data_IF_204983379982
#
_entry.id   IF_204983379982
#
_cell.length_a   1.000
_cell.length_b   1.000
_cell.length_c   1.000
_cell.angle_alpha   90.00
_cell.angle_beta   90.00
_cell.angle_gamma   90.00
#
_symmetry.space_group_name_H-M   'P 1'
#
loop_
_entity.id
_entity.type
_entity.pdbx_description
1 polymer ?
#
# COMPACT_ATOMS: atom_id res chain seq x y z
N UNK A 1 2.82 -8.84 -10.45
CA UNK A 1 2.99 -7.37 -9.74
C UNK A 1 3.79 -6.56 -9.17
N UNK A 2 4.46 -5.59 -9.16
CA UNK A 2 5.06 -4.80 -8.22
C UNK A 2 4.59 -4.24 -7.38
N UNK A 3 4.71 -4.09 -5.90
CA UNK A 3 4.33 -3.35 -4.81
C UNK A 3 5.25 -1.97 -4.45
N UNK A 4 4.98 -1.37 -4.54
CA UNK A 4 6.13 0.08 -4.03
C UNK A 4 5.99 0.13 -2.76
N UNK A 5 6.81 0.26 -2.00
CA UNK A 5 6.31 0.55 -0.03
C UNK A 5 7.32 1.45 -0.15
N UNK A 6 6.64 2.14 0.47
CA UNK A 6 7.72 3.47 0.74
C UNK A 6 7.75 3.34 2.43
N UNK A 7 9.18 3.81 2.93
CA UNK A 7 9.75 3.69 3.97
C UNK A 7 9.08 3.43 5.39
N UNK A 8 7.68 4.24 5.06
CA UNK A 8 6.86 3.82 6.41
C UNK A 8 6.76 2.50 7.25
N UNK A 9 7.11 1.36 6.68
CA UNK A 9 7.23 0.08 7.41
C UNK A 9 7.60 0.21 8.43
N UNK A 10 9.12 0.35 8.56
CA UNK A 10 9.87 0.89 9.90
C UNK A 10 8.83 1.93 11.23
N UNK A 11 8.03 2.36 10.80
CA UNK A 11 7.11 2.85 11.50
C UNK A 11 6.42 2.20 12.18
N UNK A 12 6.08 1.14 11.90
CA UNK A 12 4.92 0.10 11.97
C UNK A 12 5.14 -1.30 12.87
N UNK A 13 6.62 -1.12 13.52
CA UNK A 13 6.80 -1.84 14.89
C UNK A 13 6.13 -1.26 15.79
N UNK A 14 5.24 -1.52 16.21
CA UNK A 14 4.70 -1.02 17.98
C UNK A 14 4.82 -1.81 18.79
N UNK A 15 6.04 -1.52 19.99
CA UNK A 15 6.45 -1.82 20.23
C UNK A 15 5.36 -2.28 21.70
N UNK A 16 5.04 -3.81 21.64
CA UNK A 16 3.70 -4.84 22.72
C UNK A 16 4.45 -3.16 24.32
N UNK A 17 2.76 -3.18 24.60
CA UNK A 17 2.56 -2.54 25.99
C UNK A 17 3.37 -1.78 26.12
N UNK A 18 2.73 -0.04 25.69
CA UNK A 18 2.53 1.00 26.91
C UNK A 18 1.80 2.10 26.20
N UNK A 19 1.15 2.67 26.96
CA UNK A 19 -0.01 3.86 26.36
C UNK A 19 0.49 4.60 24.71
N UNK A 20 -0.30 4.54 24.28
CA UNK A 20 -0.45 5.78 22.97
C UNK A 20 1.02 6.85 22.36
N UNK A 21 1.68 5.69 22.09
CA UNK A 21 3.05 5.93 20.99
C UNK A 21 2.70 7.38 20.40
N UNK A 22 2.86 8.15 20.75
CA UNK A 22 2.98 9.02 19.72
C UNK A 22 3.33 8.97 17.94
N UNK A 23 2.15 8.89 17.43
CA UNK A 23 2.75 8.49 16.34
C UNK A 23 2.96 9.61 15.04
N UNK A 24 3.46 10.63 15.76
CA UNK A 24 3.49 11.74 15.26
C UNK A 24 5.17 11.94 14.31
N UNK A 25 5.59 12.77 13.84
CA UNK A 25 6.80 12.68 13.32
C UNK A 25 7.37 13.54 14.94
N UNK A 26 9.12 13.90 14.62
CA UNK A 26 9.73 14.35 15.54
C UNK A 26 9.10 16.20 15.29
N UNK A 27 8.78 16.21 14.45
CA UNK A 27 8.09 17.74 14.08
C UNK A 27 6.63 18.26 14.92
N UNK A 28 6.31 17.16 15.42
CA UNK A 28 4.26 17.51 15.57
C UNK A 28 3.80 17.29 14.95
N UNK A 29 4.27 16.58 13.35
CA UNK A 29 2.75 16.59 12.13
C UNK A 29 2.61 15.24 11.95
N UNK A 30 1.71 15.25 11.81
CA UNK A 30 1.08 13.73 12.08
C UNK A 30 1.49 12.85 10.71
N UNK A 31 1.73 12.05 11.27
CA UNK A 31 2.05 11.00 9.76
C UNK A 31 1.17 10.36 8.81
N UNK A 32 1.34 10.51 7.90
CA UNK A 32 0.83 10.27 6.55
C UNK A 32 0.86 8.55 5.55
N UNK A 33 -0.20 8.15 5.67
CA UNK A 33 0.15 6.88 4.35
C UNK A 33 -0.68 7.41 2.90
N UNK A 34 0.33 6.82 2.19
CA UNK A 34 -0.27 7.09 0.67
C UNK A 34 -0.49 6.15 -0.51
N UNK A 35 -1.74 5.54 -0.85
CA UNK A 35 -1.43 3.80 -0.91
C UNK A 35 -2.01 4.50 -2.54
N UNK A 36 -0.99 3.64 -3.82
CA UNK A 36 -1.36 4.25 -5.09
C UNK A 36 -1.42 2.78 -5.56
N UNK A 37 -2.48 2.39 -5.96
CA UNK A 37 -2.84 1.09 -6.58
C UNK A 37 -2.72 1.16 -8.36
N UNK A 38 -2.46 0.08 -9.15
CA UNK A 38 -2.35 0.41 -10.43
C UNK A 38 -2.83 -0.82 -11.29
N UNK A 39 -3.86 -1.22 -11.59
CA UNK A 39 -4.74 -2.46 -11.58
C UNK A 39 -4.36 -3.38 -13.03
N UNK A 40 -3.08 -2.23 -13.81
CA UNK A 40 -2.44 -3.37 -14.89
C UNK A 40 -1.20 -3.80 -14.42
N UNK A 41 -0.53 -3.12 -12.78
CA UNK A 41 0.92 -3.29 -12.72
C UNK A 41 1.79 -2.04 -13.96
N UNK A 42 2.81 -2.89 -13.54
CA UNK A 42 4.37 -2.11 -14.26
C UNK A 42 4.68 -2.93 -15.05
N UNK A 43 5.22 -2.64 -15.85
CA UNK A 43 6.08 -3.23 -17.34
C UNK A 43 7.31 -3.25 -16.43
N UNK A 44 7.43 -4.46 -16.40
CA UNK A 44 8.43 -5.26 -15.59
C UNK A 44 9.72 -5.05 -15.51
N UNK A 45 10.25 -4.52 -17.29
CA UNK A 45 11.64 -4.48 -17.66
C UNK A 45 12.00 -2.86 -17.68
N UNK A 46 10.86 -2.29 -16.94
CA UNK A 46 10.67 -0.15 -17.37
C UNK A 46 11.25 0.19 -15.54
N UNK A 47 10.48 -1.16 -14.71
CA UNK A 47 10.18 -0.58 -13.59
C UNK A 47 11.19 -0.86 -12.78
N UNK A 48 11.18 -2.77 -12.94
CA UNK A 48 12.29 -3.28 -12.11
C UNK A 48 13.84 -2.86 -11.93
N UNK A 49 14.71 -2.76 -11.05
CA UNK A 49 15.96 -2.19 -11.06
C UNK A 49 16.48 -3.87 -11.60
N UNK A 50 17.69 -4.25 -12.25
CA UNK A 50 18.43 -5.61 -12.95
C UNK A 50 19.04 -6.46 -11.96
N UNK A 51 19.55 -5.54 -10.61
CA UNK A 51 20.18 -6.08 -9.51
C UNK A 51 19.55 -5.84 -8.56
N UNK A 52 19.30 -6.48 -7.27
CA UNK A 52 19.05 -6.36 -6.13
C UNK A 52 20.34 -5.64 -5.15
N UNK A 53 19.85 -4.62 -4.34
CA UNK A 53 20.33 -4.08 -3.40
C UNK A 53 20.11 -2.39 -3.39
N UNK A 54 21.51 -1.84 -3.53
CA UNK A 54 21.10 0.06 -4.06
C UNK A 54 20.56 0.30 -4.98
N UNK A 55 19.66 0.95 -5.52
CA UNK A 55 19.30 1.15 -6.61
C UNK A 55 20.68 2.20 -7.07
N UNK A 56 21.69 2.14 -8.00
CA UNK A 56 22.48 2.89 -8.50
C UNK A 56 22.07 3.72 -9.70
N UNK A 57 21.19 3.20 -10.43
CA UNK A 57 20.73 3.84 -11.94
C UNK A 57 18.88 3.58 -11.93
N UNK A 58 18.14 4.72 -12.01
CA UNK A 58 16.85 4.70 -11.96
C UNK A 58 16.28 3.97 -13.39
N UNK A 59 15.23 2.56 -13.04
CA UNK A 59 14.91 2.59 -14.10
C UNK A 59 14.51 3.40 -15.17
N UNK A 60 13.44 2.98 -16.08
CA UNK A 60 12.91 4.27 -17.12
C UNK A 60 11.56 4.93 -16.47
N UNK A 61 10.70 3.78 -15.85
CA UNK A 61 9.72 4.28 -15.05
C UNK A 61 9.60 4.71 -14.11
N UNK A 62 11.05 5.04 -13.20
CA UNK A 62 11.47 5.29 -12.26
C UNK A 62 12.21 6.45 -11.95
N UNK A 63 12.75 7.09 -13.45
CA UNK A 63 13.41 8.46 -13.31
C UNK A 63 12.34 10.03 -13.02
N UNK A 64 11.35 9.80 -12.88
CA UNK A 64 10.22 10.98 -11.94
C UNK A 64 10.54 10.49 -10.82
N UNK A 65 10.84 9.95 -9.91
CA UNK A 65 11.29 9.70 -8.90
C UNK A 65 13.20 9.70 -8.48
N UNK A 66 14.14 9.74 -9.41
CA UNK A 66 15.06 9.63 -9.16
C UNK A 66 15.70 10.16 -8.46
N UNK A 67 15.62 11.24 -7.64
CA UNK A 67 16.22 12.21 -6.73
C UNK A 67 15.60 11.79 -5.02
N UNK A 68 15.15 10.55 -4.90
CA UNK A 68 14.38 9.78 -4.23
C UNK A 68 15.07 8.42 -4.27
N UNK A 69 15.68 8.02 -4.79
CA UNK A 69 16.09 6.54 -4.52
C UNK A 69 16.52 6.19 -3.35
N UNK A 70 17.27 7.27 -2.53
CA UNK A 70 17.20 6.64 -1.28
C UNK A 70 16.94 6.32 -0.28
N UNK A 71 15.17 6.87 -0.73
CA UNK A 71 14.22 6.83 0.02
C UNK A 71 13.26 5.89 -0.56
N UNK A 72 13.70 5.12 -1.53
CA UNK A 72 13.17 4.15 -1.97
C UNK A 72 13.27 2.66 -1.97
N UNK A 73 11.87 1.82 -1.81
CA UNK A 73 12.46 0.43 -1.66
C UNK A 73 11.46 -0.03 -3.38
N UNK A 74 12.12 -0.52 -4.09
CA UNK A 74 11.54 -1.78 -4.55
C UNK A 74 11.25 -3.15 -4.54
N UNK A 75 10.16 -3.81 -4.55
CA UNK A 75 9.76 -5.28 -4.04
C UNK A 75 9.18 -6.11 -5.15
N UNK A 76 10.31 -7.10 -5.47
CA UNK A 76 9.60 -7.74 -6.56
C UNK A 76 9.88 -9.17 -6.57
N UNK A 77 9.06 -10.37 -7.33
CA UNK A 77 8.85 -11.31 -7.01
C UNK A 77 8.02 -11.22 -5.78
N UNK A 78 7.03 -10.71 -5.56
CA UNK A 78 5.72 -10.63 -4.49
C UNK A 78 4.81 -10.95 -5.20
N UNK A 79 3.98 -12.28 -5.10
CA UNK A 79 2.98 -12.64 -5.83
C UNK A 79 1.95 -13.52 -4.32
N UNK A 80 0.35 -12.92 -5.07
CA UNK A 80 -0.73 -13.40 -4.09
C UNK A 80 -1.18 -15.02 -4.49
N UNK A 81 -0.76 -15.57 -5.77
CA UNK A 81 -1.71 -16.33 -6.33
C UNK A 81 -2.64 -16.00 -7.05
N UNK A 82 -2.78 -14.79 -7.07
CA UNK A 82 -3.92 -14.50 -7.97
C UNK A 82 -3.83 -14.38 -9.55
N UNK A 83 -4.41 -15.15 -10.50
CA UNK A 83 -4.60 -14.84 -11.76
C UNK A 83 -5.46 -13.68 -12.56
N UNK A 84 -5.21 -12.62 -13.20
CA UNK A 84 -6.05 -11.77 -13.82
C UNK A 84 -6.31 -10.55 -12.57
N UNK A 85 -6.33 -9.39 -14.02
CA UNK A 85 -6.03 -8.11 -13.61
C UNK A 85 -6.91 -7.75 -12.50
N UNK A 86 -8.35 -7.72 -12.78
CA UNK A 86 -9.27 -6.93 -11.87
C UNK A 86 -9.74 -7.77 -10.23
N UNK A 87 -9.49 -9.00 -10.25
CA UNK A 87 -9.59 -9.69 -8.98
C UNK A 87 -8.39 -9.80 -8.35
N UNK A 88 -7.12 -9.20 -8.46
CA UNK A 88 -6.16 -8.83 -8.20
C UNK A 88 -5.79 -7.68 -7.06
N UNK A 89 -6.85 -6.75 -7.44
CA UNK A 89 -7.01 -4.99 -7.11
C UNK A 89 -7.66 -5.17 -5.61
N UNK A 90 -8.04 -6.32 -5.03
CA UNK A 90 -8.84 -6.54 -3.96
C UNK A 90 -7.39 -7.29 -2.89
N UNK A 91 -6.88 -7.97 -2.90
CA UNK A 91 -5.36 -8.60 -2.95
C UNK A 91 -4.37 -7.28 -2.49
N UNK A 92 -4.39 -6.54 -2.96
CA UNK A 92 -3.01 -5.45 -3.07
C UNK A 92 -3.03 -4.50 -1.83
N UNK A 93 -3.57 -4.22 -0.82
CA UNK A 93 -3.69 -3.99 0.48
C UNK A 93 -4.29 -4.61 1.21
N UNK A 94 -5.28 -6.00 1.18
CA UNK A 94 -5.88 -6.72 2.15
C UNK A 94 -4.87 -8.05 2.44
N UNK A 95 -4.04 -8.40 1.40
CA UNK A 95 -3.11 -9.62 1.36
C UNK A 95 -4.14 -10.95 1.37
N UNK A 96 -5.68 -10.80 1.16
CA UNK A 96 -6.26 -11.65 1.15
C UNK A 96 -7.07 -11.75 -0.33
N UNK A 97 -7.34 -12.96 -0.74
CA UNK A 97 -7.83 -13.01 -2.23
C UNK A 97 -9.54 -13.02 -2.27
N UNK A 98 -10.22 -12.09 -3.43
CA UNK A 98 -11.64 -11.87 -3.08
C UNK A 98 -12.41 -12.67 -2.83
N UNK A 99 -12.12 -14.56 -3.42
CA UNK A 99 -12.76 -15.55 -3.65
C UNK A 99 -12.44 -16.07 -1.40
N UNK A 100 -12.19 -15.31 -1.07
CA UNK A 100 -11.83 -16.17 0.41
C UNK A 100 -12.51 -14.67 1.31
N UNK A 101 -12.12 -13.85 1.05
CA UNK A 101 -13.05 -12.39 1.77
C UNK A 101 -13.99 -12.61 3.08
N UNK A 102 -15.39 -13.33 1.94
CA UNK A 102 -16.22 -13.55 2.78
C UNK A 102 -16.32 -14.42 4.19
N UNK A 103 -15.09 -15.46 4.02
CA UNK A 103 -14.99 -16.08 5.42
C UNK A 103 -13.66 -15.51 6.56
N UNK A 104 -13.34 -14.21 5.99
CA UNK A 104 -12.36 -13.78 6.59
C UNK A 104 -12.66 -12.09 7.23
N UNK A 105 -13.93 -12.39 7.68
CA UNK A 105 -14.19 -10.93 7.55
C UNK A 105 -13.42 -9.70 8.46
N UNK A 106 -12.54 -10.38 9.38
CA UNK A 106 -11.25 -9.71 9.90
C UNK A 106 -10.56 -9.53 9.31
N UNK A 107 -9.64 -10.65 8.26
CA UNK A 107 -8.38 -10.63 7.10
C UNK A 107 -8.42 -9.47 6.15
N UNK A 108 -10.30 -8.95 5.69
CA UNK A 108 -10.54 -8.07 4.65
C UNK A 108 -9.85 -7.08 4.91
N UNK A 109 -9.56 -6.58 5.98
CA UNK A 109 -9.06 -4.26 6.67
C UNK A 109 -8.03 -4.55 5.74
N UNK A 110 -8.16 -3.75 4.58
CA UNK A 110 -6.93 -3.20 4.15
C UNK A 110 -5.94 -2.03 4.95
N UNK A 111 -5.07 -2.37 4.76
CA UNK A 111 -3.36 -1.71 4.93
C UNK A 111 -3.76 -0.46 5.47
N UNK A 112 -4.25 0.37 4.53
CA UNK A 112 -4.64 1.60 5.01
C UNK A 112 -5.74 1.98 5.31
N UNK A 113 -6.82 1.62 5.60
CA UNK A 113 -7.49 1.31 6.89
C UNK A 113 -7.34 1.09 8.08
N UNK A 114 -6.26 -0.13 8.45
CA UNK A 114 -5.72 -0.69 9.20
C UNK A 114 -4.76 0.97 9.70
N UNK A 115 -4.51 1.42 8.87
CA UNK A 115 -3.47 2.76 8.89
C UNK A 115 -4.54 3.93 9.63
N UNK A 116 -5.61 4.09 9.12
CA UNK A 116 -6.66 5.05 9.50
C UNK A 116 -6.97 4.67 10.99
N UNK A 117 -7.21 3.26 11.20
CA UNK A 117 -7.50 3.29 12.77
C UNK A 117 -6.24 3.59 13.80
N UNK A 118 -5.08 3.49 13.50
CA UNK A 118 -3.88 3.81 13.93
C UNK A 118 -3.75 4.96 14.46
N UNK A 119 -3.70 5.91 12.63
CA UNK A 119 -3.10 7.57 12.66
C UNK A 119 -4.26 8.36 12.71
N UNK A 120 -5.22 7.61 11.93
CA UNK A 120 -6.49 8.56 11.55
C UNK A 120 -6.70 9.48 12.55
N UNK A 121 -7.15 9.53 13.52
CA UNK A 121 -7.66 10.41 15.02
C UNK A 121 -6.74 11.55 15.03
N UNK A 122 -5.98 11.86 14.39
CA UNK A 122 -4.79 12.54 14.26
C UNK A 122 -4.69 13.95 13.31
N UNK A 123 -5.81 13.84 12.66
CA UNK A 123 -6.46 14.57 10.89
C UNK A 123 -8.27 14.55 11.32
N UNK A 124 -8.27 15.75 10.85
CA UNK A 124 -9.59 15.97 9.87
C UNK A 124 -10.52 14.76 9.41
N UNK A 125 -9.78 14.35 8.71
CA UNK A 125 -10.27 13.08 7.70
C UNK A 125 -9.24 12.06 8.13
N UNK A 126 -9.80 11.05 8.88
CA UNK A 126 -8.98 9.43 9.03
C UNK A 126 -8.36 8.65 7.79
N UNK A 127 -9.52 9.38 6.67
CA UNK A 127 -9.42 8.48 5.22
C UNK A 127 -9.64 9.17 4.52
N UNK A 128 -9.12 8.86 3.37
CA UNK A 128 -9.41 9.30 2.01
C UNK A 128 -8.92 8.49 0.77
N UNK A 129 -10.34 7.68 0.02
CA UNK A 129 -10.14 7.15 -0.72
C UNK A 129 -10.86 7.76 -2.50
N UNK A 130 -9.67 7.67 -3.01
CA UNK A 130 -10.24 8.36 -4.53
C UNK A 130 -9.71 7.32 -5.35
N UNK A 131 -10.70 7.12 -6.25
CA UNK A 131 -11.18 6.80 -7.64
C UNK A 131 -10.54 7.32 -8.88
N UNK A 132 -10.72 7.19 -10.22
CA UNK A 132 -11.04 7.73 -11.32
C UNK A 132 -12.55 7.92 -11.49
N UNK A 133 -12.60 8.88 -12.85
CA UNK A 133 -14.01 9.46 -12.91
C UNK A 133 -14.50 8.21 -13.54
N UNK A 134 -14.37 7.35 -13.88
CA UNK A 134 -14.81 6.04 -14.21
C UNK A 134 -15.15 4.79 -13.21
N UNK A 135 -14.65 5.17 -12.15
CA UNK A 135 -14.52 3.92 -11.24
C UNK A 135 -13.76 3.11 -10.86
N UNK A 136 -13.66 2.45 -10.75
CA UNK A 136 -13.04 0.75 -10.55
C UNK A 136 -13.88 -0.11 -11.25
N UNK A 137 -14.10 -0.52 -12.19
CA UNK A 137 -15.14 -1.08 -13.30
C UNK A 137 -14.69 -3.03 -12.22
N UNK A 138 -16.50 -2.95 -11.66
CA UNK A 138 -16.68 -4.63 -11.76
C UNK A 138 -16.01 -5.01 -10.38
N UNK A 139 -16.11 -4.47 -9.27
CA UNK A 139 -15.59 -4.28 -7.70
C UNK A 139 -14.31 -4.52 -7.98
N UNK A 140 -13.41 -3.86 -7.72
CA UNK A 140 -11.83 -3.91 -7.82
C UNK A 140 -12.09 -2.66 -6.91
N UNK A 141 -12.31 -2.63 -5.47
CA UNK A 141 -12.49 -1.97 -4.69
C UNK A 141 -10.64 -2.68 -3.97
N UNK A 142 -10.09 -1.43 -3.75
CA UNK A 142 -8.50 -1.51 -2.91
C UNK A 142 -8.71 -1.19 -1.65
N UNK A 143 -9.51 -0.28 -1.03
CA UNK A 143 -9.37 -0.28 0.39
C UNK A 143 -10.75 -0.80 0.57
N UNK A 144 -11.10 -1.16 2.04
CA UNK A 144 -11.69 -2.36 2.63
C UNK A 144 -12.05 -1.89 4.14
N UNK A 145 -12.70 -1.98 4.85
CA UNK A 145 -13.21 -1.40 6.17
C UNK A 145 -13.08 -2.92 6.76
N UNK A 146 -12.99 -2.88 8.48
CA UNK A 146 -13.42 -4.23 9.04
C UNK A 146 -14.92 -4.49 8.76
N UNK A 147 -15.69 -4.12 7.93
CA UNK A 147 -17.46 -4.09 8.28
C UNK A 147 -17.27 -4.83 6.43
N UNK A 148 -16.40 -4.38 5.41
CA UNK A 148 -16.50 -5.14 4.19
C UNK A 148 -16.96 -3.58 3.63
N UNK A 149 -16.87 -2.49 3.58
CA UNK A 149 -17.26 -1.13 2.84
C UNK A 149 -16.00 -0.65 2.87
#
# INVERSE_FOLDING_TARGET
>A
MGALALPALESFGLPKGQGGADLRLANGTPKRLVCIGNSFGFHASHFFPKESGFIQSAPKALLPVQRHLDELSVFSHLDHGVKGGHYAVHSFLSGVKQSQAASMPNGNLSLDQRAAEAIGSQTRFPSLVIGSENGLHGGCQMSWTRTGV
#
